data_IF_224092627898
#
_entry.id   IF_224092627898
#
_cell.length_a   1.000
_cell.length_b   1.000
_cell.length_c   1.000
_cell.angle_alpha   90.00
_cell.angle_beta   90.00
_cell.angle_gamma   90.00
#
_symmetry.space_group_name_H-M   'P 1'
#
loop_
_entity.id
_entity.type
_entity.pdbx_description
1 polymer ?
#
# COMPACT_ATOMS: atom_id res chain seq x y z
N UNK A 1 21.83 -3.24 -17.19
CA UNK A 1 20.62 -4.02 -16.94
C UNK A 1 20.05 -5.32 -16.28
N UNK A 2 19.34 -5.35 -15.29
CA UNK A 2 18.94 -6.91 -15.21
C UNK A 2 17.55 -7.39 -16.28
N UNK A 3 18.41 -8.53 -15.82
CA UNK A 3 17.33 -10.00 -17.04
C UNK A 3 16.45 -9.58 -16.92
N UNK A 4 15.69 -9.14 -15.86
CA UNK A 4 14.08 -8.68 -15.71
C UNK A 4 14.05 -7.55 -15.94
N UNK A 5 14.73 -6.63 -16.12
CA UNK A 5 14.32 -5.15 -16.67
C UNK A 5 14.42 -5.42 -18.51
N UNK A 6 15.56 -6.36 -19.19
CA UNK A 6 15.02 -6.70 -20.49
C UNK A 6 13.76 -7.17 -20.99
N UNK A 7 13.21 -7.98 -19.96
CA UNK A 7 12.41 -8.99 -20.46
C UNK A 7 11.04 -7.92 -20.54
N UNK A 8 10.99 -7.21 -19.21
CA UNK A 8 9.76 -5.80 -19.37
C UNK A 8 9.81 -5.35 -20.00
N UNK A 9 11.15 -4.95 -20.62
CA UNK A 9 11.03 -3.97 -21.86
C UNK A 9 10.53 -4.78 -23.18
N UNK A 10 11.10 -5.95 -23.19
CA UNK A 10 10.76 -6.80 -24.64
C UNK A 10 8.99 -6.87 -24.16
N UNK A 11 8.19 -7.64 -23.31
CA UNK A 11 7.00 -7.54 -23.30
C UNK A 11 6.44 -6.58 -23.33
N UNK A 12 6.84 -4.87 -23.28
CA UNK A 12 5.98 -3.88 -23.92
C UNK A 12 5.68 -3.62 -24.92
N UNK A 13 7.19 -3.90 -25.74
CA UNK A 13 6.92 -4.08 -27.27
C UNK A 13 6.40 -5.41 -28.35
N UNK A 14 5.88 -6.41 -27.53
CA UNK A 14 5.56 -7.49 -28.43
C UNK A 14 3.92 -7.41 -27.44
N UNK A 15 3.41 -6.71 -26.72
CA UNK A 15 2.19 -6.53 -26.50
C UNK A 15 1.07 -7.00 -27.40
N UNK A 16 0.35 -7.96 -26.94
CA UNK A 16 -0.76 -8.60 -28.14
C UNK A 16 -0.35 -9.88 -28.78
N UNK A 17 0.83 -10.26 -28.66
CA UNK A 17 1.28 -11.24 -29.88
C UNK A 17 0.99 -12.62 -28.77
N UNK A 18 1.09 -13.59 -29.41
CA UNK A 18 1.39 -15.01 -28.76
C UNK A 18 2.56 -15.20 -27.98
N UNK A 19 3.81 -14.80 -28.68
CA UNK A 19 4.99 -14.60 -27.76
C UNK A 19 4.74 -13.47 -26.20
N UNK A 20 4.02 -12.69 -26.46
CA UNK A 20 3.83 -11.48 -25.18
C UNK A 20 3.31 -12.79 -24.11
N UNK A 21 2.32 -13.87 -24.02
CA UNK A 21 1.34 -14.40 -23.37
C UNK A 21 2.65 -15.27 -22.16
N UNK A 22 3.99 -15.66 -22.96
CA UNK A 22 5.03 -16.64 -22.80
C UNK A 22 5.55 -15.92 -21.87
N UNK A 23 6.15 -14.68 -22.36
CA UNK A 23 6.99 -13.71 -21.58
C UNK A 23 6.15 -13.27 -20.36
N UNK A 24 4.83 -12.90 -20.34
CA UNK A 24 4.57 -12.94 -19.33
C UNK A 24 4.36 -13.80 -17.86
N UNK A 25 4.65 -14.87 -18.24
CA UNK A 25 4.67 -15.58 -17.52
C UNK A 25 6.01 -16.14 -17.05
N UNK A 26 6.54 -16.14 -17.42
CA UNK A 26 8.31 -15.82 -17.56
C UNK A 26 8.69 -15.08 -16.41
N UNK A 27 8.34 -13.37 -17.01
CA UNK A 27 7.82 -12.28 -15.91
C UNK A 27 7.56 -12.61 -14.61
N UNK A 28 6.52 -13.48 -14.54
CA UNK A 28 5.39 -13.04 -13.39
C UNK A 28 6.57 -14.24 -12.10
N UNK A 29 6.64 -15.34 -12.83
CA UNK A 29 7.67 -16.54 -12.45
C UNK A 29 9.10 -16.06 -11.47
N UNK A 30 9.70 -15.47 -12.21
CA UNK A 30 10.62 -14.80 -11.37
C UNK A 30 11.11 -13.57 -10.73
N UNK A 31 9.38 -12.87 -10.86
CA UNK A 31 9.10 -11.95 -9.92
C UNK A 31 8.14 -12.62 -8.05
N UNK A 32 7.68 -13.94 -8.95
CA UNK A 32 7.36 -14.80 -7.69
C UNK A 32 8.64 -15.12 -6.65
N UNK A 33 10.09 -15.66 -7.38
CA UNK A 33 10.89 -16.04 -6.58
C UNK A 33 11.44 -14.92 -5.93
N UNK A 34 11.92 -13.94 -6.18
CA UNK A 34 12.40 -13.13 -5.56
C UNK A 34 12.17 -11.71 -5.08
N UNK A 35 10.48 -12.10 -5.06
CA UNK A 35 9.47 -10.92 -4.46
C UNK A 35 8.69 -11.20 -3.63
N UNK A 36 8.84 -12.19 -2.80
CA UNK A 36 8.08 -12.61 -1.55
C UNK A 36 6.93 -12.54 -0.71
N UNK A 37 7.84 -11.22 -0.77
CA UNK A 37 7.22 -9.92 0.77
C UNK A 37 6.37 -8.98 -0.30
N UNK A 38 6.27 -8.41 -1.79
CA UNK A 38 5.93 -7.95 -2.06
C UNK A 38 4.36 -8.84 -2.67
N UNK A 39 4.52 -9.77 -2.79
CA UNK A 39 3.81 -11.25 -3.19
C UNK A 39 2.43 -11.00 -1.92
N UNK A 40 2.98 -11.09 -1.11
CA UNK A 40 2.08 -11.05 0.33
C UNK A 40 0.73 -9.54 0.38
N UNK A 41 1.53 -8.31 -0.19
CA UNK A 41 1.00 -7.59 0.33
C UNK A 41 -0.19 -7.68 -1.12
N UNK A 42 0.38 -7.81 -2.66
CA UNK A 42 -0.66 -7.40 -4.27
C UNK A 42 -0.96 -8.61 -4.96
N UNK A 43 -1.56 -8.97 -5.60
CA UNK A 43 -2.03 -9.29 -6.30
C UNK A 43 -0.79 -9.79 -7.87
N UNK A 44 -0.57 -10.56 -8.25
CA UNK A 44 0.12 -10.55 -9.29
C UNK A 44 -0.11 -9.72 -10.29
N UNK A 45 -1.14 -9.28 -10.57
CA UNK A 45 -1.98 -8.43 -11.68
C UNK A 45 -1.18 -7.08 -11.41
N UNK A 46 -1.72 -6.97 -9.91
CA UNK A 46 -0.98 -5.76 -9.44
C UNK A 46 0.66 -5.27 -9.77
N UNK A 47 1.44 -6.12 -9.32
CA UNK A 47 2.47 -6.23 -9.15
C UNK A 47 2.79 -6.12 -10.48
N UNK A 48 2.68 -6.83 -11.69
CA UNK A 48 3.10 -6.58 -12.82
C UNK A 48 3.27 -5.38 -13.53
N UNK A 49 1.71 -4.53 -12.98
CA UNK A 49 1.60 -3.43 -13.53
C UNK A 49 2.52 -2.63 -12.65
N UNK A 50 3.18 -2.79 -11.88
CA UNK A 50 3.69 -1.83 -11.41
C UNK A 50 5.39 -2.52 -11.69
N UNK A 51 5.99 -3.16 -11.98
CA UNK A 51 6.77 -3.53 -12.96
C UNK A 51 7.17 -3.21 -14.30
N UNK A 52 6.05 -2.92 -14.76
CA UNK A 52 5.66 -2.52 -16.04
C UNK A 52 5.83 -0.64 -16.11
N UNK A 53 5.47 0.24 -15.21
CA UNK A 53 5.65 1.01 -15.19
C UNK A 53 6.90 1.53 -14.07
N UNK A 54 7.38 0.99 -13.53
CA UNK A 54 9.08 0.71 -13.26
C UNK A 54 10.10 -0.16 -13.56
N UNK A 55 10.64 0.44 -14.82
CA UNK A 55 11.38 -0.39 -16.05
C UNK A 55 12.57 -0.78 -15.26
N UNK A 56 13.27 -0.47 -14.08
CA UNK A 56 13.92 -0.72 -13.25
C UNK A 56 13.73 -0.56 -11.52
N UNK A 57 13.72 -1.61 -11.34
CA UNK A 57 13.00 -1.76 -9.97
C UNK A 57 13.58 -1.24 -8.72
N UNK A 58 15.02 -1.18 -8.81
CA UNK A 58 15.81 -0.47 -7.82
C UNK A 58 15.77 1.16 -7.67
N UNK A 59 15.03 1.47 -8.65
CA UNK A 59 14.18 3.23 -8.55
C UNK A 59 13.38 3.33 -7.39
N UNK A 60 12.92 1.94 -7.17
CA UNK A 60 11.78 2.01 -5.91
C UNK A 60 12.08 2.94 -4.61
N UNK A 61 13.67 2.57 -4.37
CA UNK A 61 14.18 2.94 -3.01
C UNK A 61 14.08 4.40 -2.66
N UNK A 62 14.20 5.22 -4.01
CA UNK A 62 14.22 6.54 -3.93
C UNK A 62 12.98 7.50 -4.57
N UNK A 63 11.65 6.46 -4.10
CA UNK A 63 10.41 6.97 -4.64
C UNK A 63 9.89 6.78 -3.01
N UNK A 64 9.11 7.94 -2.95
CA UNK A 64 8.23 8.55 -1.75
C UNK A 64 6.74 7.64 -2.04
N UNK A 65 5.97 7.26 -1.17
CA UNK A 65 4.58 6.79 -0.60
C UNK A 65 3.58 7.38 -1.92
N UNK A 66 3.71 8.22 -2.03
CA UNK A 66 3.15 9.61 -2.97
C UNK A 66 3.39 9.20 -4.16
N UNK A 67 5.01 9.10 -4.39
CA UNK A 67 5.01 8.55 -6.08
C UNK A 67 4.70 6.85 -6.21
N UNK A 68 4.76 5.93 -5.20
CA UNK A 68 4.01 4.83 -5.13
C UNK A 68 2.86 4.67 -5.73
N UNK A 69 1.95 5.96 -4.51
CA UNK A 69 0.57 5.77 -4.89
C UNK A 69 0.36 6.37 -6.67
N UNK A 70 1.16 7.02 -7.01
CA UNK A 70 1.01 7.33 -8.74
C UNK A 70 1.17 6.44 -9.60
N UNK A 71 2.30 5.24 -9.68
CA UNK A 71 2.20 4.14 -9.80
C UNK A 71 0.62 3.63 -10.17
N UNK A 72 0.10 3.67 -9.52
CA UNK A 72 -1.25 2.63 -9.59
C UNK A 72 -2.47 3.48 -10.23
N UNK A 73 -2.09 4.85 -10.50
CA UNK A 73 -2.80 5.69 -10.86
C UNK A 73 -4.03 5.73 -11.93
N UNK A 74 -3.54 5.24 -12.70
CA UNK A 74 -3.77 4.41 -14.29
C UNK A 74 -4.96 2.93 -13.63
N UNK A 75 -6.09 3.64 -13.76
CA UNK A 75 -6.87 2.62 -13.25
C UNK A 75 -7.36 2.54 -11.52
N UNK A 76 -6.91 3.61 -10.98
CA UNK A 76 -7.05 3.25 -9.32
C UNK A 76 -6.89 1.82 -8.95
N UNK A 77 -5.47 1.24 -9.15
CA UNK A 77 -5.83 -0.30 -8.80
C UNK A 77 -5.42 -0.33 -7.32
N UNK A 78 -4.70 0.29 -6.27
CA UNK A 78 -4.87 0.47 -5.36
C UNK A 78 -5.88 0.35 -4.07
N UNK A 79 -7.38 1.24 -5.69
CA UNK A 79 -8.35 1.57 -4.39
C UNK A 79 -9.46 0.28 -4.12
N UNK A 80 -9.25 -0.43 -4.93
CA UNK A 80 -10.07 -1.85 -4.78
C UNK A 80 -9.13 -2.72 -4.06
N UNK A 81 -7.82 -2.83 -3.60
CA UNK A 81 -7.69 -3.40 -2.99
C UNK A 81 -8.34 -3.86 -1.55
N UNK A 82 -8.47 -4.93 -1.43
CA UNK A 82 -9.62 -5.65 -0.31
C UNK A 82 -9.31 -4.54 1.12
N UNK A 83 -8.19 -4.53 1.43
CA UNK A 83 -7.37 -3.74 2.54
C UNK A 83 -7.99 -2.38 2.84
N UNK A 84 -7.83 -1.77 1.17
CA UNK A 84 -7.65 -0.34 1.33
C UNK A 84 -9.55 0.06 1.39
N UNK A 85 -10.68 -0.70 0.94
CA UNK A 85 -12.03 -0.02 0.74
C UNK A 85 -12.29 1.33 1.02
N UNK A 86 -11.28 1.94 0.42
CA UNK A 86 -11.90 3.54 -0.24
C UNK A 86 -11.25 4.23 1.13
N UNK A 87 -9.94 3.52 2.32
CA UNK A 87 -9.75 4.62 3.24
C UNK A 87 -8.33 5.59 2.78
N UNK A 88 -8.34 6.54 3.28
CA UNK A 88 -7.30 7.41 2.15
C UNK A 88 -5.95 7.01 3.46
N UNK A 89 -6.20 6.81 4.37
CA UNK A 89 -5.48 6.46 5.50
C UNK A 89 -4.33 4.85 5.31
N UNK A 90 -5.45 4.08 5.18
CA UNK A 90 -4.90 2.41 4.54
C UNK A 90 -4.45 2.70 3.60
N UNK A 91 -5.03 3.09 2.29
CA UNK A 91 -3.97 3.39 1.11
C UNK A 91 -2.74 4.04 1.13
N UNK A 92 -2.73 5.00 1.96
CA UNK A 92 -1.01 5.51 2.36
C UNK A 92 0.32 4.52 3.13
N UNK A 93 -0.94 3.88 4.71
CA UNK A 93 0.04 2.69 4.75
C UNK A 93 0.51 1.47 4.08
N UNK A 94 -0.49 0.54 3.30
CA UNK A 94 -0.29 -0.03 1.79
C UNK A 94 0.88 0.09 1.06
N UNK A 95 0.62 1.98 0.77
CA UNK A 95 1.57 2.57 -0.40
C UNK A 95 3.00 2.29 0.67
N UNK A 96 3.52 2.70 1.70
CA UNK A 96 4.84 2.76 2.74
C UNK A 96 4.73 0.91 2.61
N UNK A 97 3.80 0.39 3.04
CA UNK A 97 4.48 -1.31 3.25
C UNK A 97 4.40 -1.89 1.93
N UNK A 98 4.32 -1.60 0.67
CA UNK A 98 5.06 -2.07 -0.22
C UNK A 98 6.50 -1.59 -0.71
N UNK A 99 6.93 0.03 -0.64
CA UNK A 99 8.20 0.28 -0.42
C UNK A 99 9.10 -0.80 0.36
N UNK A 100 8.74 -0.68 1.90
CA UNK A 100 9.25 -2.02 2.45
C UNK A 100 9.43 -3.32 2.30
N UNK A 101 8.44 -3.66 1.49
CA UNK A 101 8.43 -4.93 0.76
C UNK A 101 9.31 -5.22 0.30
N UNK A 102 9.68 -4.10 -1.33
CA UNK A 102 10.54 -3.84 -2.43
C UNK A 102 11.74 -4.18 -1.53
N UNK A 103 12.16 -2.94 -0.76
CA UNK A 103 13.25 -2.93 -0.38
C UNK A 103 13.85 -4.35 0.73
N UNK A 104 13.32 -4.72 0.82
CA UNK A 104 13.61 -6.26 1.97
C UNK A 104 13.80 -7.57 0.66
N UNK A 105 12.74 -7.58 -0.63
CA UNK A 105 12.85 -8.13 -1.09
C UNK A 105 14.34 -7.83 -2.03
N UNK A 106 14.89 -6.56 -2.18
CA UNK A 106 15.78 -6.51 -3.18
C UNK A 106 16.93 -6.44 -2.01
N UNK A 107 17.45 -6.31 -0.89
CA UNK A 107 18.45 -6.32 0.00
C UNK A 107 18.16 -6.90 1.37
N UNK A 108 16.94 -7.57 1.87
CA UNK A 108 16.92 -8.27 2.83
C UNK A 108 17.47 -9.72 3.05
N UNK A 109 18.42 -9.76 2.31
CA UNK A 109 18.66 -11.01 2.31
C UNK A 109 17.80 -12.55 2.58
N UNK A 110 16.69 -12.34 1.86
CA UNK A 110 15.74 -13.47 2.11
C UNK A 110 14.87 -13.81 2.60
N UNK A 111 14.60 -12.36 4.25
CA UNK A 111 13.77 -12.33 4.75
C UNK A 111 12.49 -12.21 4.80
N UNK A 112 11.42 -12.60 4.83
CA UNK A 112 10.07 -12.83 4.62
C UNK A 112 9.34 -12.28 6.10
N UNK A 113 8.66 -11.35 6.06
CA UNK A 113 7.75 -10.56 6.97
C UNK A 113 6.20 -10.60 6.23
N UNK A 114 5.48 -11.02 7.01
CA UNK A 114 3.93 -10.74 7.23
C UNK A 114 3.29 -9.63 6.49
N UNK A 115 3.28 -8.27 5.91
CA UNK A 115 3.07 -7.35 6.04
C UNK A 115 1.64 -7.41 5.60
N UNK A 116 1.03 -8.22 5.15
CA UNK A 116 -0.48 -7.94 5.01
C UNK A 116 -1.32 -7.97 6.32
N UNK A 117 -1.06 -8.88 6.58
CA UNK A 117 -1.61 -9.20 8.44
C UNK A 117 -1.27 -8.04 9.87
N UNK A 118 -0.10 -6.99 9.27
CA UNK A 118 0.50 -5.55 9.98
C UNK A 118 -0.82 -4.49 9.70
N UNK A 119 -1.45 -4.75 8.65
CA UNK A 119 -2.28 -3.75 7.72
C UNK A 119 -3.69 -3.84 7.97
N UNK A 120 -3.91 -5.90 8.32
CA UNK A 120 -4.95 -5.98 8.41
C UNK A 120 -5.54 -5.50 9.97
N UNK A 121 -4.91 -5.82 10.72
CA UNK A 121 -4.90 -5.56 12.24
C UNK A 121 -4.70 -4.30 12.50
N UNK A 122 -4.17 -3.15 11.58
CA UNK A 122 -4.87 -2.08 11.91
C UNK A 122 -5.90 -1.13 11.15
N UNK A 123 -6.30 -1.73 10.41
CA UNK A 123 -7.70 -1.43 9.11
C UNK A 123 -8.66 -2.13 10.85
N UNK A 124 -8.90 -3.08 11.04
CA UNK A 124 -9.49 -3.53 12.13
C UNK A 124 -9.75 -2.98 13.61
N UNK A 125 -8.47 -2.25 14.01
CA UNK A 125 -8.44 -1.51 15.03
C UNK A 125 -9.54 -0.19 14.74
N UNK A 126 -9.35 -0.18 14.22
CA UNK A 126 -10.21 1.43 13.15
C UNK A 126 -12.00 1.73 13.48
N UNK A 127 -12.15 0.11 13.17
CA UNK A 127 -13.59 -0.16 13.05
C UNK A 127 -13.57 0.21 14.90
N UNK A 128 -12.83 -0.86 15.66
CA UNK A 128 -13.11 -1.05 17.30
C UNK A 128 -13.36 0.55 17.68
N UNK A 129 -12.48 1.33 16.86
CA UNK A 129 -12.30 3.22 17.65
C UNK A 129 -13.46 3.66 17.46
N UNK A 130 -14.10 3.50 16.47
CA UNK A 130 -15.46 4.02 15.49
C UNK A 130 -16.54 3.96 16.83
N UNK A 131 -16.45 2.29 18.01
CA UNK A 131 -17.50 1.85 18.47
C UNK A 131 -16.92 2.82 20.07
N UNK A 132 -15.39 3.61 20.13
CA UNK A 132 -15.57 4.24 21.63
C UNK A 132 -16.51 5.35 22.22
N UNK A 133 -17.38 4.84 22.87
CA UNK A 133 -18.42 5.60 24.46
C UNK A 133 -17.29 6.76 24.61
N UNK A 134 -18.63 7.91 24.70
CA UNK A 134 -18.45 8.98 25.09
C UNK A 134 -17.35 9.38 25.95
N UNK A 135 -16.06 10.14 25.89
CA UNK A 135 -15.54 10.43 27.02
C UNK A 135 -16.14 11.50 26.89
N UNK A 136 -16.23 11.80 28.70
CA UNK A 136 -16.58 12.98 29.94
C UNK A 136 -15.47 14.01 29.63
N UNK A 137 -15.76 14.85 28.98
CA UNK A 137 -14.38 15.87 28.84
C UNK A 137 -14.69 16.46 30.09
N UNK A 138 -13.37 16.27 31.02
CA UNK A 138 -13.76 17.13 32.10
C UNK A 138 -12.94 18.33 32.21
N UNK A 139 -13.80 19.11 31.39
CA UNK A 139 -13.96 21.00 31.61
C UNK A 139 -13.51 21.75 32.72
N UNK A 140 -12.17 21.84 33.48
CA UNK A 140 -11.93 22.64 34.85
C UNK A 140 -12.48 24.03 34.80
N UNK A 141 -11.82 24.63 33.33
CA UNK A 141 -12.83 26.02 33.49
C UNK A 141 -13.78 26.43 32.55
N UNK A 142 -14.57 26.55 33.01
CA UNK A 142 -16.23 27.02 32.47
C UNK A 142 -16.08 28.88 32.50
N UNK A 143 -16.09 29.01 31.03
CA UNK A 143 -16.29 30.42 30.58
C UNK A 143 -17.42 31.15 31.20
N UNK A 144 -17.24 32.67 31.16
CA UNK A 144 -17.90 33.42 31.70
C UNK A 144 -19.67 33.41 31.81
N UNK A 145 -20.12 32.85 30.41
CA UNK A 145 -21.16 31.99 29.95
C UNK A 145 -22.00 31.01 30.94
N UNK A 146 -21.06 30.35 31.15
CA UNK A 146 -21.56 28.90 31.89
C UNK A 146 -21.74 29.31 33.18
N UNK A 147 -20.46 30.49 33.80
CA UNK A 147 -20.75 30.78 35.02
C UNK A 147 -22.10 31.46 35.43
N UNK A 148 -22.41 32.67 34.28
CA UNK A 148 -23.94 33.28 34.44
C UNK A 148 -25.18 32.46 34.88
N UNK A 149 -24.61 30.97 33.99
CA UNK A 149 -26.16 30.16 33.57
C UNK A 149 -26.40 29.11 34.94
N UNK A 150 -25.03 28.96 35.48
CA UNK A 150 -25.03 28.28 37.20
C UNK A 150 -25.30 29.14 38.08
N UNK A 151 -25.18 30.28 37.83
CA UNK A 151 -25.64 31.39 39.14
C UNK A 151 -27.60 31.70 38.78
N UNK A 152 -27.97 31.34 37.92
CA UNK A 152 -29.63 31.71 37.60
C UNK A 152 -30.27 30.37 38.19
N UNK A 153 -29.03 29.33 38.20
CA UNK A 153 -30.03 28.57 39.52
C UNK A 153 -30.16 28.47 40.79
N UNK A 154 -30.99 29.27 41.34
CA UNK A 154 -31.47 29.50 42.59
C UNK A 154 -32.84 30.64 42.78
#
# INVERSE_FOLDING_TARGET
MSLLSEKIKKYKLTKGSNESKDLYKEILLEIFDNFKNLMNLLRSSIIMNMFLEIEEIEKINFMTPAQVKRLFKTGNLLQYHKLVKGDPKIMKILCNKILIACRLDLFGEGKFIDLYSEIEGKAEEKIEEIIKIPRKRNTVRGGIKKRKKEKRVF
#
